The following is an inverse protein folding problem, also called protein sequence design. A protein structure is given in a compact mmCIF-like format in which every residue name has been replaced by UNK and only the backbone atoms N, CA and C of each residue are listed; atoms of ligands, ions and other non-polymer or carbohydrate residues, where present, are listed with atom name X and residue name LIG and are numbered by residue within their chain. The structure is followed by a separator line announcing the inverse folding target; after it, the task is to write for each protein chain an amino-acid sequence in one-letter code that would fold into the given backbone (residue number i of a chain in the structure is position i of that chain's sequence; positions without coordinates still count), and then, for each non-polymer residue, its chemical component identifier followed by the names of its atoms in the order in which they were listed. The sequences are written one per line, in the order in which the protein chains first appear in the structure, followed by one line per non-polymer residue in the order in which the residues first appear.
data_IF_673176917748
#
_entry.id   IF_673176917748
#
_cell.length_a   1.000
_cell.length_b   1.000
_cell.length_c   1.000
_cell.angle_alpha   90.00
_cell.angle_beta   90.00
_cell.angle_gamma   90.00
#
_symmetry.space_group_name_H-M   'P 1'
#
loop_
_entity.id
_entity.type
_entity.pdbx_description
1 polymer ?
#
# COMPACT_ATOMS: atom_id res chain seq x y z
N UNK A 1 12.40 -0.81 21.56
CA UNK A 1 13.04 -2.42 22.01
C UNK A 1 13.20 -2.71 20.41
N UNK A 2 12.47 -2.68 19.63
CA UNK A 2 12.70 -2.11 18.32
C UNK A 2 14.12 -2.38 17.58
N UNK A 3 14.08 -1.01 17.50
CA UNK A 3 15.94 -0.68 16.95
C UNK A 3 16.73 -1.24 17.67
N UNK A 4 16.80 -1.58 19.37
CA UNK A 4 17.63 -2.18 20.06
C UNK A 4 17.91 -3.71 19.70
N UNK A 5 17.17 -4.53 18.82
CA UNK A 5 16.98 -6.20 18.33
C UNK A 5 17.31 -5.74 16.93
N UNK A 6 17.64 -4.50 16.11
CA UNK A 6 18.16 -4.27 14.94
C UNK A 6 17.49 -3.80 13.77
N UNK A 7 16.03 -4.10 14.26
CA UNK A 7 14.69 -3.91 13.27
C UNK A 7 15.07 -2.25 13.04
N UNK A 8 14.96 -1.81 11.81
CA UNK A 8 15.23 -0.45 11.04
C UNK A 8 13.85 0.08 10.30
N UNK A 9 12.82 -0.94 10.21
CA UNK A 9 11.57 0.17 9.43
C UNK A 9 9.98 -0.19 10.15
N UNK A 10 9.43 -0.08 10.20
CA UNK A 10 7.42 -0.36 10.55
C UNK A 10 6.81 -0.25 9.31
N UNK A 11 5.73 -0.86 9.17
CA UNK A 11 4.76 -0.40 8.71
C UNK A 11 3.32 -0.54 9.30
N UNK A 12 2.49 0.31 8.77
CA UNK A 12 1.47 1.06 9.14
C UNK A 12 0.35 0.19 8.51
N UNK A 13 -1.48 0.23 8.51
CA UNK A 13 -2.26 -0.06 7.84
C UNK A 13 -3.06 0.99 6.83
N UNK A 14 -3.08 1.81 7.74
CA UNK A 14 -3.50 3.41 8.04
C UNK A 14 -2.71 4.76 8.00
N UNK A 15 -3.53 5.81 8.01
CA UNK A 15 -2.48 6.93 8.34
C UNK A 15 -2.90 7.33 9.85
N UNK A 16 -3.59 6.91 10.60
CA UNK A 16 -4.29 7.17 11.85
C UNK A 16 -3.33 7.40 12.85
N UNK A 17 -3.22 8.45 13.27
CA UNK A 17 -1.80 8.74 14.12
C UNK A 17 -0.15 9.01 13.47
N UNK A 18 -0.48 8.87 12.31
CA UNK A 18 0.44 9.08 11.10
C UNK A 18 1.61 10.20 11.74
N UNK A 19 1.52 11.17 11.75
CA UNK A 19 2.46 12.50 12.13
C UNK A 19 2.88 11.76 13.60
N UNK A 20 2.20 11.50 14.74
CA UNK A 20 2.56 10.95 15.85
C UNK A 20 4.15 9.80 15.66
N UNK A 21 3.69 8.97 14.89
CA UNK A 21 4.21 7.65 14.34
C UNK A 21 5.34 8.32 13.91
N UNK A 22 5.57 8.73 12.92
CA UNK A 22 6.79 9.43 11.91
C UNK A 22 7.49 10.28 12.70
N UNK A 23 6.89 11.10 13.60
CA UNK A 23 7.82 11.60 14.68
C UNK A 23 8.49 10.88 15.38
N UNK A 24 7.32 10.12 16.20
CA UNK A 24 7.86 9.03 17.48
C UNK A 24 9.16 7.72 16.31
N UNK A 25 9.31 7.78 15.16
CA UNK A 25 10.16 6.37 14.48
C UNK A 25 11.45 7.58 14.00
N UNK A 26 11.44 8.82 13.85
CA UNK A 26 12.49 9.66 13.47
C UNK A 26 13.20 9.74 14.56
N UNK A 27 13.02 9.78 15.50
CA UNK A 27 13.49 9.97 17.34
C UNK A 27 14.85 8.85 17.37
N UNK A 28 13.93 7.48 16.77
CA UNK A 28 14.55 6.00 17.12
C UNK A 28 15.46 5.82 16.18
N UNK A 29 15.60 6.39 15.01
CA UNK A 29 16.70 6.20 13.80
C UNK A 29 15.62 4.66 12.79
N UNK A 30 14.27 5.28 12.61
CA UNK A 30 13.40 3.78 11.87
C UNK A 30 12.53 4.85 10.91
N UNK A 31 12.21 3.58 10.20
CA UNK A 31 12.17 4.53 8.54
C UNK A 31 10.39 3.59 8.64
N UNK A 32 9.10 4.15 8.13
CA UNK A 32 8.10 4.05 8.14
C UNK A 32 7.01 3.92 7.06
N UNK A 33 7.12 2.26 6.52
CA UNK A 33 6.12 2.19 5.29
C UNK A 33 4.69 2.82 5.71
N UNK A 34 3.83 3.96 5.19
CA UNK A 34 3.27 4.24 6.04
C UNK A 34 1.48 3.58 4.64
N UNK A 35 0.91 2.88 5.63
CA UNK A 35 -0.07 2.85 5.06
C UNK A 35 -1.45 3.41 4.63
N UNK A 36 -2.30 3.29 3.54
CA UNK A 36 -2.98 4.17 2.80
C UNK A 36 -4.10 2.98 2.60
N UNK A 37 -5.55 3.40 3.77
CA UNK A 37 -6.31 2.20 3.84
C UNK A 37 -7.48 2.10 2.98
N UNK A 38 -7.31 1.66 1.66
CA UNK A 38 -7.96 1.82 0.49
C UNK A 38 -9.12 0.88 0.89
N UNK A 39 -10.54 1.10 0.14
CA UNK A 39 -12.10 0.55 0.96
C UNK A 39 -11.81 -1.09 0.28
N UNK A 40 -12.53 -1.97 0.79
CA UNK A 40 -12.23 -3.42 0.17
C UNK A 40 -14.55 -3.37 -0.03
N UNK A 41 -14.25 -4.09 -1.10
CA UNK A 41 -15.78 -4.08 -1.27
C UNK A 41 -16.59 -5.49 -0.26
N UNK A 42 -15.57 -5.92 0.35
CA UNK A 42 -16.16 -6.93 1.00
C UNK A 42 -16.79 -6.21 2.29
N UNK A 43 -15.96 -4.95 2.78
CA UNK A 43 -16.88 -4.05 3.26
C UNK A 43 -17.77 -2.92 2.74
N UNK A 44 -18.60 -3.46 1.70
CA UNK A 44 -19.41 -2.67 1.28
C UNK A 44 -18.99 -1.82 -0.17
N UNK A 45 -17.85 -1.16 0.02
CA UNK A 45 -17.35 0.04 -0.98
C UNK A 45 -18.13 -0.97 -2.63
N UNK A 46 -18.44 0.29 -3.62
CA UNK A 46 -18.49 -0.02 -4.74
C UNK A 46 -17.27 0.56 -5.35
N UNK A 47 -16.97 -0.36 -6.43
CA UNK A 47 -15.69 0.31 -7.08
C UNK A 47 -16.29 0.98 -8.63
N UNK A 48 -17.76 0.75 -8.59
CA UNK A 48 -18.48 1.23 -9.62
C UNK A 48 -18.70 2.27 -9.80
N UNK A 49 -18.91 3.35 -8.33
CA UNK A 49 -19.53 4.24 -7.91
C UNK A 49 -17.80 5.13 -7.86
N UNK A 50 -17.92 5.97 -9.48
CA UNK A 50 -17.10 6.69 -9.55
C UNK A 50 -16.59 8.22 -8.51
N UNK A 51 -18.01 8.57 -7.48
CA UNK A 51 -17.62 9.58 -6.82
C UNK A 51 -16.95 9.10 -5.40
N UNK A 52 -17.43 7.63 -5.17
CA UNK A 52 -16.59 7.00 -3.43
C UNK A 52 -15.52 6.92 -3.70
N UNK A 53 -14.91 6.46 -5.59
CA UNK A 53 -13.36 6.35 -5.73
C UNK A 53 -12.73 7.62 -5.75
N UNK A 54 -13.41 8.99 -6.11
CA UNK A 54 -12.93 9.98 -6.39
C UNK A 54 -12.49 10.73 -5.02
N UNK A 55 -13.78 10.52 -4.38
CA UNK A 55 -13.47 10.97 -2.75
C UNK A 55 -11.81 10.25 -1.83
N UNK A 56 -11.97 8.72 -2.36
CA UNK A 56 -10.96 8.49 -1.51
C UNK A 56 -9.92 8.38 -2.20
N UNK A 57 -9.54 8.82 -3.38
CA UNK A 57 -8.11 9.24 -3.81
C UNK A 57 -7.73 11.04 -3.38
N UNK A 58 -8.81 11.65 -3.76
CA UNK A 58 -8.65 13.08 -2.83
C UNK A 58 -8.33 13.44 -1.12
N UNK A 59 -8.83 12.24 -0.86
CA UNK A 59 -8.64 11.94 0.56
C UNK A 59 -7.20 11.49 1.23
N UNK A 60 -6.34 10.78 -0.03
CA UNK A 60 -5.25 9.72 0.45
C UNK A 60 -4.30 11.58 -0.73
N UNK A 61 -4.69 12.63 -1.46
CA UNK A 61 -4.14 13.46 -2.22
C UNK A 61 -3.52 14.29 -0.57
N UNK A 62 -4.72 14.52 0.43
CA UNK A 62 -3.83 15.60 1.11
C UNK A 62 -3.36 14.76 2.61
N UNK A 63 -3.55 13.45 2.82
CA UNK A 63 -2.77 13.12 3.22
C UNK A 63 -1.31 12.55 2.43
N UNK A 64 -0.75 12.56 1.53
CA UNK A 64 0.61 12.42 0.85
C UNK A 64 0.91 13.64 0.67
N UNK A 65 0.66 14.83 0.21
CA UNK A 65 0.66 16.25 0.15
C UNK A 65 1.28 16.57 2.27
N UNK A 66 0.49 16.27 2.89
CA UNK A 66 1.23 16.59 4.30
C UNK A 66 2.17 15.74 4.43
N UNK A 67 2.50 14.82 4.55
CA UNK A 67 3.71 13.87 5.09
C UNK A 67 4.68 13.32 4.20
N UNK A 68 4.37 14.02 2.43
CA UNK A 68 5.61 13.60 1.91
C UNK A 68 6.84 13.68 2.50
N UNK A 69 7.46 14.79 3.04
CA UNK A 69 8.91 15.67 3.23
C UNK A 69 9.03 14.93 4.40
N UNK A 70 8.12 14.21 4.87
CA UNK A 70 8.70 13.53 6.55
C UNK A 70 9.85 12.92 6.72
N UNK A 71 11.18 12.97 7.26
CA UNK A 71 12.38 11.94 7.22
C UNK A 71 12.52 10.94 7.31
N UNK A 72 11.16 10.47 8.31
CA UNK A 72 10.87 8.92 8.47
C UNK A 72 10.23 8.31 7.34
N UNK A 73 9.92 8.71 6.28
CA UNK A 73 8.74 8.29 5.31
C UNK A 73 9.85 7.64 4.70
N UNK A 74 8.99 6.28 4.67
CA UNK A 74 10.14 5.13 3.45
C UNK A 74 9.48 4.95 2.38
N UNK A 75 8.04 4.81 2.11
CA UNK A 75 7.33 4.66 1.47
C UNK A 75 5.78 4.46 1.80
N UNK A 76 4.82 4.92 0.09
CA UNK A 76 3.36 4.13 0.62
C UNK A 76 3.26 2.77 0.39
N UNK A 77 2.45 2.14 1.06
CA UNK A 77 1.50 1.02 1.36
C UNK A 77 0.24 1.68 0.54
N UNK A 78 0.10 0.96 -0.66
CA UNK A 78 -1.59 0.96 -1.33
C UNK A 78 -2.64 0.47 -1.00
N UNK A 79 -3.32 0.11 0.06
CA UNK A 79 -4.24 -0.71 0.18
C UNK A 79 -3.34 -2.40 0.97
N UNK A 80 -4.32 -2.97 1.29
CA UNK A 80 -3.85 -4.46 2.28
C UNK A 80 -4.56 -5.17 1.22
N UNK A 81 -5.10 -6.41 1.05
CA UNK A 81 -5.63 -7.58 0.68
C UNK A 81 -7.00 -7.25 -0.13
N UNK A 82 -7.45 -6.26 -0.85
CA UNK A 82 -8.33 -5.94 -1.15
C UNK A 82 -8.76 -6.47 -2.75
N UNK A 83 -8.31 -7.72 -2.48
CA UNK A 83 -8.99 -8.76 -3.33
C UNK A 83 -9.33 -10.11 -3.06
N UNK A 84 -9.21 -9.91 -1.59
CA UNK A 84 -10.08 -11.01 -1.01
C UNK A 84 -11.36 -10.81 -0.76
N UNK A 85 -12.17 -11.83 -1.58
CA UNK A 85 -13.71 -11.76 -1.69
C UNK A 85 -13.92 -10.69 -2.74
N UNK A 86 -13.04 -10.28 -3.51
CA UNK A 86 -13.60 -9.44 -4.30
C UNK A 86 -14.06 -9.69 -5.53
N UNK A 87 -15.15 -9.14 -6.12
CA UNK A 87 -16.18 -9.71 -7.63
C UNK A 87 -15.80 -8.45 -8.56
N UNK A 88 -15.02 -7.29 -8.14
CA UNK A 88 -15.00 -6.23 -8.89
C UNK A 88 -13.30 -5.98 -8.52
N UNK A 89 -12.78 -6.13 -10.16
CA UNK A 89 -11.95 -5.99 -10.36
C UNK A 89 -11.22 -4.32 -10.83
N UNK A 90 -12.27 -3.58 -10.12
CA UNK A 90 -12.22 -2.10 -10.77
C UNK A 90 -10.88 -1.54 -9.52
N UNK A 91 -10.82 -2.33 -8.44
CA UNK A 91 -9.67 -2.12 -7.43
C UNK A 91 -8.21 -1.52 -7.78
N UNK A 92 -8.41 -2.44 -8.50
CA UNK A 92 -6.71 -2.18 -8.85
C UNK A 92 -6.41 -1.03 -9.59
N UNK A 93 -7.45 -0.74 -10.78
CA UNK A 93 -7.38 0.31 -11.29
C UNK A 93 -7.62 1.79 -10.19
N UNK A 94 -8.15 1.90 -9.64
CA UNK A 94 -8.01 2.86 -8.13
C UNK A 94 -6.76 3.01 -7.62
N UNK A 95 -5.90 1.56 -7.56
CA UNK A 95 -4.74 1.47 -6.49
C UNK A 95 -3.55 2.16 -7.32
N UNK A 96 -4.20 2.04 -8.75
CA UNK A 96 -3.08 2.47 -10.35
C UNK A 96 -3.46 4.03 -10.01
N UNK A 97 -3.89 4.49 -9.95
CA UNK A 97 -4.71 6.02 -9.75
C UNK A 97 -4.17 6.63 -8.62
N UNK A 98 -3.96 5.97 -7.39
CA UNK A 98 -3.63 6.41 -6.40
C UNK A 98 -2.19 6.19 -6.44
N UNK A 99 -1.34 5.35 -6.90
CA UNK A 99 0.00 4.96 -7.24
C UNK A 99 0.00 6.45 -8.18
N UNK A 100 -0.42 6.54 -9.55
CA UNK A 100 0.24 8.01 -10.26
C UNK A 100 0.31 9.05 -9.47
N UNK A 101 -0.78 9.17 -8.54
CA UNK A 101 -0.90 10.84 -8.20
C UNK A 101 0.05 10.90 -7.03
N UNK A 102 0.32 9.96 -6.25
CA UNK A 102 1.81 9.70 -5.11
C UNK A 102 2.57 10.08 -5.86
N UNK A 103 3.22 9.46 -7.59
CA UNK A 103 4.52 9.83 -8.29
C UNK A 103 4.32 11.09 -8.49
N UNK A 104 3.39 11.69 -8.78
CA UNK A 104 3.04 13.33 -9.64
C UNK A 104 3.50 14.16 -8.10
N UNK A 105 2.86 13.73 -7.32
CA UNK A 105 3.18 14.74 -5.83
C UNK A 105 4.08 14.44 -4.86
N UNK A 106 4.92 12.94 -4.88
CA UNK A 106 5.78 13.01 -3.95
C UNK A 106 6.84 11.63 -4.95
N UNK A 107 7.83 12.26 -5.70
CA UNK A 107 8.63 11.47 -6.51
C UNK A 107 9.94 10.88 -5.62
N UNK A 108 10.01 11.29 -4.43
CA UNK A 108 10.95 10.67 -3.44
C UNK A 108 10.50 9.41 -2.70
N UNK A 109 9.76 9.06 -2.80
CA UNK A 109 9.11 7.88 -1.66
C UNK A 109 8.20 6.43 -2.78
N UNK A 110 8.64 5.45 -3.25
CA UNK A 110 7.78 4.52 -3.51
C UNK A 110 6.67 3.91 -3.40
N UNK A 111 6.08 3.55 -4.70
CA UNK A 111 4.87 2.97 -3.88
C UNK A 111 4.48 1.75 -3.57
N UNK A 112 4.08 0.82 -2.85
CA UNK A 112 3.55 -0.55 -3.09
C UNK A 112 2.02 -0.88 -2.75
N UNK A 113 1.74 -1.94 -3.13
CA UNK A 113 0.58 -2.88 -2.67
C UNK A 113 0.64 -4.34 -2.13
N UNK A 114 -0.29 -4.26 -1.78
CA UNK A 114 -0.03 -5.95 -0.47
C UNK A 114 -1.27 -6.48 -0.83
N UNK A 115 -1.33 -7.89 -1.41
CA UNK A 115 -2.05 -8.91 -1.45
C UNK A 115 -2.18 -10.45 -0.14
N UNK A 116 -3.09 -10.74 -0.20
CA UNK A 116 -2.76 -12.11 0.63
C UNK A 116 -2.65 -13.29 0.04
N UNK A 117 -1.40 -13.95 -0.27
CA UNK A 117 -0.88 -15.27 -0.42
C UNK A 117 -1.05 -14.70 -2.03
N UNK A 118 -0.25 -15.73 -2.61
CA UNK A 118 -0.09 -15.70 -4.71
C UNK A 118 -0.41 -16.78 -5.26
N UNK A 119 -0.58 -16.38 -6.76
CA UNK A 119 -0.56 -17.16 -7.89
C UNK A 119 -0.58 -16.53 -9.13
N UNK A 120 -0.18 -16.69 -9.63
CA UNK A 120 0.50 -16.52 -11.59
C UNK A 120 -0.54 -15.60 -11.99
N UNK A 121 -1.69 -15.97 -11.86
CA UNK A 121 -3.18 -15.08 -12.58
C UNK A 121 -3.09 -13.83 -11.79
N UNK A 122 -3.30 -14.16 -9.99
CA UNK A 122 -3.57 -12.90 -9.90
C UNK A 122 -2.57 -11.72 -9.77
N UNK A 123 -0.48 -11.77 -9.89
CA UNK A 123 0.15 -11.03 -10.45
C UNK A 123 -0.28 -10.85 -11.26
N UNK A 124 -0.11 -10.98 -12.37
CA UNK A 124 -0.33 -10.77 -13.90
C UNK A 124 -1.46 -9.58 -14.28
N UNK A 125 -2.71 -10.26 -13.67
CA UNK A 125 -3.70 -9.26 -13.32
C UNK A 125 -3.59 -7.87 -12.81
N UNK A 126 -2.92 -8.03 -11.27
CA UNK A 126 -2.17 -6.70 -10.91
C UNK A 126 -1.31 -6.10 -11.69
N UNK A 127 -0.46 -6.38 -11.64
CA UNK A 127 1.23 -5.97 -13.17
C UNK A 127 0.16 -4.98 -14.24
N UNK A 128 -0.99 -5.66 -14.54
CA UNK A 128 -1.56 -5.43 -16.00
C UNK A 128 -2.30 -4.35 -15.22
N UNK A 129 -3.17 -4.29 -14.36
CA UNK A 129 -3.72 -2.88 -14.09
C UNK A 129 -3.36 -1.88 -13.05
N UNK A 130 -2.01 -2.30 -12.19
CA UNK A 130 -1.23 -1.22 -11.48
C UNK A 130 -0.18 -1.16 -11.60
N UNK A 131 0.62 -1.05 -12.93
CA UNK A 131 1.39 -0.51 -13.71
C UNK A 131 2.90 0.64 -12.48
N UNK A 132 1.82 1.44 -12.16
CA UNK A 132 2.42 2.57 -11.31
C UNK A 132 3.06 2.03 -10.05
N UNK A 133 2.65 0.71 -9.60
CA UNK A 133 3.12 0.21 -8.45
C UNK A 133 4.35 -0.10 -8.59
N UNK A 134 5.41 0.26 -7.89
CA UNK A 134 7.06 -0.03 -7.59
C UNK A 134 7.05 -1.25 -7.03
N UNK A 135 6.23 -1.61 -5.95
CA UNK A 135 6.82 -2.87 -5.00
C UNK A 135 5.29 -3.88 -4.53
N UNK A 136 5.41 -4.82 -4.90
CA UNK A 136 4.72 -6.00 -4.38
C UNK A 136 5.14 -6.36 -2.77
N UNK A 137 3.78 -5.96 -2.32
CA UNK A 137 4.02 -6.62 -1.03
C UNK A 137 3.07 -8.32 -0.89
N UNK A 138 3.81 -9.42 -0.42
CA UNK A 138 2.77 -10.65 -0.08
C UNK A 138 3.07 -10.61 1.31
N UNK A 139 1.58 -10.70 2.25
CA UNK A 139 1.38 -11.47 2.98
C UNK A 139 1.38 -13.01 3.02
N UNK A 140 2.28 -13.92 3.90
CA UNK A 140 2.50 -15.00 3.51
C UNK A 140 2.32 -15.48 4.64
N UNK A 141 1.21 -16.80 5.01
CA UNK A 141 0.72 -17.23 6.41
C UNK A 141 1.38 -18.87 5.91
N UNK A 142 2.69 -19.48 6.83
CA UNK A 142 2.82 -20.82 6.85
C UNK A 142 3.45 -21.13 5.42
N UNK A 143 3.50 -20.65 4.54
CA UNK A 143 4.07 -21.26 2.99
C UNK A 143 5.18 -19.97 2.42
N UNK A 144 6.18 -19.73 3.07
CA UNK A 144 7.17 -18.59 2.56
C UNK A 144 8.10 -19.43 1.97
N UNK A 145 8.09 -20.41 1.57
CA UNK A 145 9.14 -21.23 0.72
C UNK A 145 9.19 -21.13 -0.16
N UNK A 146 7.62 -21.00 -0.52
CA UNK A 146 7.28 -21.21 -2.31
C UNK A 146 6.68 -19.97 -2.59
N UNK A 147 7.00 -19.08 -2.05
CA UNK A 147 6.77 -17.84 -2.99
C UNK A 147 7.63 -17.51 -4.60
N UNK A 148 8.80 -17.51 -4.32
CA UNK A 148 9.67 -17.66 -5.33
C UNK A 148 8.72 -18.23 -6.63
N UNK A 149 8.91 -19.51 -6.00
CA UNK A 149 7.98 -20.14 -7.44
C UNK A 149 6.68 -19.83 -7.98
N UNK A 150 5.84 -19.67 -7.01
CA UNK A 150 4.82 -18.61 -7.19
C UNK A 150 4.41 -17.17 -7.75
N UNK A 151 5.29 -16.91 -7.67
CA UNK A 151 5.54 -15.61 -8.35
C UNK A 151 6.45 -15.33 -9.94
N UNK A 152 7.09 -16.32 -10.04
CA UNK A 152 7.98 -16.52 -11.53
C UNK A 152 7.29 -16.95 -12.28
N UNK A 153 6.08 -17.79 -12.63
CA UNK A 153 4.95 -18.35 -12.88
C UNK A 153 3.96 -17.07 -13.70
#
# INVERSE_FOLDING_TARGET
MLSSNGGNSIRTWNTNNLEVILNEAHKNGIMVTAGLWVQHERHGFNYSDQEAVQTQLEDFTQVVEKFKDHPALLMWAIGNEMELNASNMNVWNAVNDIAKMIKEIDPNHPTMTVVAEINSNKITHLISKAPDIDILGINSYGSIGSIPERVRR
#
